data_IF_631475797329
#
_entry.id   IF_631475797329
#
_cell.length_a   1.000
_cell.length_b   1.000
_cell.length_c   1.000
_cell.angle_alpha   90.00
_cell.angle_beta   90.00
_cell.angle_gamma   90.00
#
_symmetry.space_group_name_H-M   'P 1'
#
loop_
_entity.id
_entity.type
_entity.pdbx_description
1 polymer ?
#
# COMPACT_ATOMS: atom_id res chain seq x y z
N UNK A 1 -13.94 -12.14 -8.32
CA UNK A 1 -14.40 -10.92 -8.42
C UNK A 1 -12.47 -10.54 -7.18
N UNK A 2 -11.41 -10.97 -8.08
CA UNK A 2 -10.27 -11.24 -7.24
C UNK A 2 -9.48 -10.19 -6.67
N UNK A 3 -9.11 -9.08 -7.07
CA UNK A 3 -8.58 -7.76 -6.60
C UNK A 3 -9.50 -7.63 -5.65
N UNK A 4 -11.62 -7.45 -5.45
CA UNK A 4 -11.77 -7.33 -4.62
C UNK A 4 -12.31 -7.73 -3.46
N UNK A 5 -12.13 -9.18 -3.51
CA UNK A 5 -11.88 -10.28 -2.16
C UNK A 5 -9.92 -9.31 -1.86
N UNK A 6 -9.06 -9.83 -2.31
CA UNK A 6 -8.08 -9.40 -1.82
C UNK A 6 -7.93 -8.27 -1.17
N UNK A 7 -8.69 -7.10 -1.56
CA UNK A 7 -8.61 -5.94 -1.43
C UNK A 7 -9.38 -5.75 -0.10
N UNK A 8 -10.75 -6.19 -0.29
CA UNK A 8 -12.27 -6.07 0.85
C UNK A 8 -12.49 -5.03 0.20
N UNK A 9 -12.36 -4.04 -0.79
CA UNK A 9 -13.04 -2.97 -1.16
C UNK A 9 -14.09 -3.32 -1.99
N UNK A 10 -15.33 -2.73 -1.91
CA UNK A 10 -16.51 -2.61 -2.36
C UNK A 10 -16.00 -2.07 -4.31
N UNK A 11 -16.90 -2.73 -4.93
CA UNK A 11 -16.65 -2.68 -6.89
C UNK A 11 -16.55 -0.73 -7.43
N UNK A 12 -17.29 -0.48 -6.43
CA UNK A 12 -17.25 1.43 -7.38
C UNK A 12 -16.19 2.01 -6.95
N UNK A 13 -15.56 1.86 -4.80
CA UNK A 13 -14.40 2.17 -4.93
C UNK A 13 -13.46 1.60 -5.34
N UNK A 14 -13.20 -0.23 -5.76
CA UNK A 14 -11.98 -0.56 -6.66
C UNK A 14 -11.86 -0.28 -7.94
N UNK A 15 -13.21 0.13 -8.71
CA UNK A 15 -13.05 0.53 -9.83
C UNK A 15 -12.48 1.95 -9.86
N UNK A 16 -12.42 3.25 -9.11
CA UNK A 16 -11.80 4.43 -9.03
C UNK A 16 -10.74 4.34 -9.02
N UNK A 17 -10.06 3.53 -7.90
CA UNK A 17 -8.15 3.36 -7.40
C UNK A 17 -7.83 2.84 -9.06
N UNK A 18 -8.62 1.47 -9.57
CA UNK A 18 -7.67 0.63 -10.92
C UNK A 18 -7.80 1.65 -11.42
N UNK A 19 -8.61 2.65 -11.74
CA UNK A 19 -8.56 3.59 -12.97
C UNK A 19 -7.61 4.82 -12.71
N UNK A 20 -7.25 5.27 -11.70
CA UNK A 20 -6.40 5.92 -11.13
C UNK A 20 -5.20 5.90 -11.31
N UNK A 21 -4.56 4.62 -10.89
CA UNK A 21 -3.63 3.61 -10.73
C UNK A 21 -3.10 3.08 -12.15
N UNK A 22 -4.00 2.79 -13.13
CA UNK A 22 -4.22 2.84 -14.20
C UNK A 22 -3.61 4.05 -15.53
N UNK A 23 -4.39 5.11 -15.02
CA UNK A 23 -3.64 6.54 -15.88
C UNK A 23 -2.57 7.18 -15.08
N UNK A 24 -2.16 6.90 -13.98
CA UNK A 24 -1.00 6.92 -13.19
C UNK A 24 0.34 6.16 -13.98
N UNK A 25 0.24 5.36 -15.16
CA UNK A 25 1.13 4.11 -15.23
C UNK A 25 1.60 3.39 -14.19
N UNK A 26 1.26 3.54 -13.37
CA UNK A 26 1.20 2.11 -11.84
C UNK A 26 0.49 0.72 -12.61
N UNK A 27 0.16 0.59 -13.24
CA UNK A 27 -1.11 -0.73 -13.74
C UNK A 27 -1.19 -0.68 -15.16
N UNK A 28 -0.76 -1.53 -15.84
CA UNK A 28 -1.32 -1.87 -17.20
C UNK A 28 -2.83 -2.32 -17.32
N UNK A 29 -3.53 -2.53 -18.43
CA UNK A 29 -5.06 -2.89 -18.21
C UNK A 29 -5.31 -3.36 -19.54
N UNK A 30 -5.65 -4.90 -19.12
CA UNK A 30 -5.83 -6.05 -20.52
C UNK A 30 -8.21 -6.27 -20.31
N UNK A 31 -8.49 -5.70 -20.87
CA UNK A 31 -9.89 -5.89 -21.04
C UNK A 31 -9.95 -7.54 -21.78
N UNK A 32 -11.07 -8.21 -21.45
CA UNK A 32 -11.22 -9.88 -21.74
C UNK A 32 -12.94 -10.07 -21.88
N UNK A 33 -13.76 -9.38 -22.05
CA UNK A 33 -15.18 -9.40 -22.41
C UNK A 33 -15.75 -8.97 -21.18
N UNK A 34 -16.41 -9.39 -20.22
CA UNK A 34 -16.98 -8.42 -19.04
C UNK A 34 -15.84 -8.62 -18.07
N UNK A 35 -14.61 -9.10 -18.13
CA UNK A 35 -13.98 -8.97 -16.68
C UNK A 35 -12.96 -8.15 -17.67
N UNK A 36 -11.54 -7.53 -16.39
CA UNK A 36 -10.51 -6.76 -17.17
C UNK A 36 -9.25 -7.34 -16.25
N UNK A 37 -8.15 -7.28 -16.55
CA UNK A 37 -6.85 -8.01 -16.04
C UNK A 37 -6.02 -6.68 -15.89
N UNK A 38 -5.18 -7.08 -14.81
CA UNK A 38 -4.34 -5.81 -14.22
C UNK A 38 -3.05 -6.37 -13.75
N UNK A 39 -1.98 -5.60 -14.58
CA UNK A 39 -0.69 -5.94 -13.85
C UNK A 39 0.23 -4.70 -13.69
N UNK A 40 1.07 -4.95 -12.85
CA UNK A 40 1.93 -3.77 -12.54
C UNK A 40 2.74 -3.14 -13.84
N UNK A 41 2.46 -1.91 -14.37
CA UNK A 41 3.00 -1.50 -15.59
C UNK A 41 4.96 -1.67 -15.35
N UNK A 42 5.31 -1.37 -14.46
CA UNK A 42 6.57 -1.41 -14.18
C UNK A 42 7.23 -2.17 -13.44
N UNK A 43 8.46 -2.87 -13.27
CA UNK A 43 8.90 -4.12 -11.70
C UNK A 43 9.11 -3.03 -11.08
N UNK A 44 9.79 -1.62 -11.08
CA UNK A 44 10.35 -0.57 -10.43
C UNK A 44 9.49 0.07 -9.35
N UNK A 45 8.10 -0.29 -10.17
CA UNK A 45 6.79 0.17 -8.73
C UNK A 45 6.80 -1.31 -7.57
N UNK A 46 7.81 -2.37 -7.27
CA UNK A 46 7.68 -3.40 -6.69
C UNK A 46 8.50 -2.94 -5.32
N UNK A 47 9.89 -2.09 -6.10
CA UNK A 47 11.33 -1.79 -5.24
C UNK A 47 10.78 -0.51 -4.85
N UNK A 48 9.85 0.26 -5.21
CA UNK A 48 9.31 1.58 -4.29
C UNK A 48 8.41 1.20 -3.25
N UNK A 49 7.62 0.31 -3.46
CA UNK A 49 6.36 -0.07 -2.36
C UNK A 49 7.24 -0.59 -1.05
N UNK A 50 8.07 -1.23 -1.39
CA UNK A 50 9.09 -2.03 -0.36
C UNK A 50 9.92 -1.10 -0.02
N UNK A 51 10.32 -0.44 -0.03
CA UNK A 51 11.43 1.20 0.08
C UNK A 51 10.53 1.88 0.87
N UNK A 52 9.09 2.01 0.54
CA UNK A 52 8.52 3.13 1.24
C UNK A 52 7.78 2.50 2.75
N UNK A 53 7.22 0.92 2.44
CA UNK A 53 6.99 0.21 3.57
C UNK A 53 8.14 -0.13 4.72
N UNK A 54 9.69 -0.55 4.26
CA UNK A 54 10.53 0.01 4.89
C UNK A 54 10.62 0.88 6.26
N UNK A 55 10.88 2.37 5.18
CA UNK A 55 10.26 3.33 5.49
C UNK A 55 9.59 4.36 6.95
N UNK A 56 8.24 3.94 6.57
CA UNK A 56 7.54 3.93 7.42
C UNK A 56 7.48 3.02 8.41
N UNK A 57 7.74 2.13 8.57
CA UNK A 57 7.99 0.77 9.42
C UNK A 57 8.98 1.16 10.55
N UNK A 58 10.15 1.38 9.97
CA UNK A 58 11.20 2.00 10.53
C UNK A 58 10.98 3.45 11.35
N UNK A 59 10.41 3.97 10.87
CA UNK A 59 9.78 5.49 11.72
C UNK A 59 8.72 5.09 12.60
N UNK A 60 8.15 4.49 12.08
CA UNK A 60 6.86 3.52 13.63
C UNK A 60 7.68 3.28 14.77
N UNK A 61 8.56 2.16 14.76
CA UNK A 61 9.54 1.63 15.13
C UNK A 61 9.93 2.27 16.30
N UNK A 62 11.12 3.64 15.47
CA UNK A 62 11.60 4.39 16.52
C UNK A 62 10.83 5.46 17.14
N UNK A 63 9.23 5.92 16.85
CA UNK A 63 8.72 6.42 18.05
C UNK A 63 8.26 5.67 18.72
N UNK A 64 7.69 4.33 19.04
CA UNK A 64 7.88 3.79 19.77
C UNK A 64 8.67 3.12 20.45
N UNK A 65 9.90 3.41 20.51
CA UNK A 65 10.94 3.38 21.33
C UNK A 65 11.36 4.69 22.37
N UNK A 66 11.56 5.53 21.48
CA UNK A 66 11.50 6.99 22.17
C UNK A 66 10.26 7.56 23.20
N UNK A 67 8.67 6.20 22.54
CA UNK A 67 7.86 6.73 24.02
C UNK A 67 8.32 5.63 24.97
N UNK A 68 8.84 4.48 24.82
CA UNK A 68 9.14 3.43 25.80
C UNK A 68 10.15 4.46 26.49
N UNK A 69 11.34 4.89 25.86
CA UNK A 69 12.11 5.67 26.63
C UNK A 69 11.30 6.81 27.82
N UNK A 70 10.54 7.74 27.21
CA UNK A 70 10.36 8.76 28.19
C UNK A 70 9.22 8.26 29.08
N UNK A 71 8.44 7.03 29.10
CA UNK A 71 8.06 6.27 29.96
C UNK A 71 8.83 5.61 31.11
N UNK A 72 9.82 5.20 30.25
CA UNK A 72 11.16 4.90 31.69
C UNK A 72 11.50 5.64 32.91
N UNK A 73 11.71 6.93 31.61
CA UNK A 73 12.49 8.19 32.17
C UNK A 73 11.09 8.99 33.40
N UNK A 74 10.04 8.71 33.08
CA UNK A 74 8.77 9.67 34.15
C UNK A 74 8.34 8.22 35.41
N UNK A 75 8.91 6.85 35.13
CA UNK A 75 8.65 5.75 36.37
C UNK A 75 10.00 5.95 37.79
N UNK A 76 11.26 6.85 37.16
CA UNK A 76 12.08 7.04 38.24
C UNK A 76 12.10 8.00 38.67
N UNK A 77 11.18 8.50 39.04
CA UNK A 77 10.80 10.05 39.89
C UNK A 77 9.57 9.49 40.95
#
# INVERSE_FOLDING_TARGET
MEIAEATGLGQANLSKHLKVLTQAGILSRQPKGTSAYYEIADPMIFELCELACDRISERIQQQAESLKTLRSKTAVF
#
